data_IF_316142554202
#
_entry.id   IF_316142554202
#
_cell.length_a   1.000
_cell.length_b   1.000
_cell.length_c   1.000
_cell.angle_alpha   90.00
_cell.angle_beta   90.00
_cell.angle_gamma   90.00
#
_symmetry.space_group_name_H-M   'P 1'
#
loop_
_entity.id
_entity.type
_entity.pdbx_description
1 polymer ?
#
# COMPACT_ATOMS: atom_id res chain seq x y z
N UNK A 1 -21.72 -16.94 0.48
CA UNK A 1 -21.23 -17.93 -0.43
C UNK A 1 -21.54 -17.51 -2.03
N UNK A 2 -22.63 -17.07 -2.49
CA UNK A 2 -23.42 -16.80 -3.64
C UNK A 2 -22.28 -16.06 -4.47
N UNK A 3 -21.73 -15.08 -4.07
CA UNK A 3 -20.78 -13.98 -4.99
C UNK A 3 -19.25 -14.93 -5.34
N UNK A 4 -18.86 -15.64 -4.35
CA UNK A 4 -18.05 -16.52 -4.92
C UNK A 4 -18.05 -17.49 -5.68
N UNK A 5 -19.18 -18.03 -5.40
CA UNK A 5 -19.33 -19.27 -6.21
C UNK A 5 -20.10 -18.48 -7.99
N UNK A 6 -20.76 -17.41 -8.26
CA UNK A 6 -20.63 -16.61 -9.03
C UNK A 6 -19.24 -16.25 -10.15
N UNK A 7 -18.31 -15.98 -9.08
CA UNK A 7 -16.60 -15.82 -9.94
C UNK A 7 -16.49 -17.01 -10.46
N UNK A 8 -16.39 -18.22 -9.54
CA UNK A 8 -16.41 -19.97 -9.87
C UNK A 8 -16.72 -20.09 -11.16
N UNK A 9 -18.10 -19.02 -11.28
CA UNK A 9 -18.98 -19.72 -12.57
C UNK A 9 -18.48 -19.11 -13.45
N UNK A 10 -17.96 -18.21 -13.51
CA UNK A 10 -17.40 -17.09 -14.81
C UNK A 10 -16.13 -17.44 -15.51
N UNK A 11 -15.38 -17.85 -14.44
CA UNK A 11 -14.12 -17.86 -14.37
C UNK A 11 -13.36 -19.17 -14.42
N UNK A 12 -14.40 -20.91 -14.34
CA UNK A 12 -13.92 -22.18 -14.66
C UNK A 12 -15.28 -22.70 -14.78
N UNK A 13 -14.80 -24.12 -14.95
CA UNK A 13 -16.01 -24.95 -15.72
C UNK A 13 -16.64 -26.27 -14.65
N UNK A 14 -16.25 -25.79 -13.27
CA UNK A 14 -16.87 -26.18 -12.63
C UNK A 14 -18.31 -26.84 -12.40
N UNK A 15 -18.96 -27.44 -11.82
CA UNK A 15 -20.65 -27.88 -11.66
C UNK A 15 -20.91 -27.43 -10.20
N UNK A 16 -22.28 -27.11 -10.16
CA UNK A 16 -22.92 -26.84 -9.38
C UNK A 16 -22.43 -26.97 -7.72
N UNK A 17 -22.59 -28.16 -7.73
CA UNK A 17 -22.06 -29.03 -6.12
C UNK A 17 -20.02 -28.58 -6.33
N UNK A 18 -19.92 -28.84 -7.46
CA UNK A 18 -17.83 -28.36 -7.17
C UNK A 18 -17.70 -27.23 -6.64
N UNK A 19 -18.37 -25.97 -7.12
CA UNK A 19 -18.34 -24.32 -7.22
C UNK A 19 -18.60 -24.45 -5.75
N UNK A 20 -19.81 -25.14 -4.81
CA UNK A 20 -20.14 -24.78 -3.41
C UNK A 20 -19.03 -25.32 -2.60
N UNK A 21 -18.38 -26.78 -3.01
CA UNK A 21 -17.47 -27.27 -1.89
C UNK A 21 -16.18 -26.15 -1.99
N UNK A 22 -16.02 -25.85 -3.51
CA UNK A 22 -14.67 -25.00 -3.53
C UNK A 22 -14.56 -23.55 -3.00
N UNK A 23 -15.94 -23.13 -2.60
CA UNK A 23 -16.58 -21.61 -2.24
C UNK A 23 -16.07 -21.99 -0.54
N UNK A 24 -16.78 -23.16 0.17
CA UNK A 24 -16.37 -23.41 1.42
C UNK A 24 -14.56 -23.45 1.84
N UNK A 25 -13.96 -23.95 0.51
CA UNK A 25 -12.27 -24.71 0.64
C UNK A 25 -11.89 -23.04 0.75
N UNK A 26 -12.17 -22.03 -0.47
CA UNK A 26 -11.56 -20.54 -0.45
C UNK A 26 -11.76 -20.01 1.19
N UNK A 27 -13.43 -20.47 1.53
CA UNK A 27 -13.71 -19.66 2.71
C UNK A 27 -12.89 -19.91 4.06
N UNK A 28 -12.86 -21.41 4.07
CA UNK A 28 -11.72 -22.14 5.29
C UNK A 28 -10.48 -21.35 4.84
N UNK A 29 -9.68 -21.27 3.80
CA UNK A 29 -8.24 -21.27 3.48
C UNK A 29 -8.18 -19.38 3.84
N UNK A 30 -9.13 -18.33 3.59
CA UNK A 30 -8.82 -17.62 4.44
C UNK A 30 -9.61 -17.50 5.81
N UNK A 31 -9.45 -18.42 6.41
CA UNK A 31 -9.86 -18.36 8.14
C UNK A 31 -10.84 -17.83 8.36
N UNK A 32 -12.23 -17.78 7.53
CA UNK A 32 -13.58 -18.06 8.22
C UNK A 32 -14.09 -19.45 9.10
N UNK A 33 -14.54 -18.92 10.25
CA UNK A 33 -14.66 -20.20 11.40
C UNK A 33 -15.98 -20.96 11.18
N UNK A 34 -16.03 -22.05 10.73
CA UNK A 34 -17.14 -23.17 10.29
C UNK A 34 -17.90 -22.77 9.29
N UNK A 35 -16.83 -22.49 7.75
CA UNK A 35 -16.97 -21.94 6.48
C UNK A 35 -18.12 -22.61 6.31
N UNK A 36 -18.58 -24.17 6.29
CA UNK A 36 -19.54 -24.93 6.01
C UNK A 36 -21.12 -24.39 6.41
N UNK A 37 -20.93 -24.00 7.50
CA UNK A 37 -21.63 -23.31 8.36
C UNK A 37 -22.20 -21.89 7.66
N UNK A 38 -21.18 -21.57 7.51
CA UNK A 38 -21.21 -19.47 7.47
C UNK A 38 -21.50 -19.39 5.66
N UNK A 39 -21.87 -20.68 5.25
CA UNK A 39 -21.76 -20.53 3.50
C UNK A 39 -23.14 -19.47 2.79
N UNK A 40 -23.64 -19.66 3.58
CA UNK A 40 -25.49 -19.18 3.14
C UNK A 40 -25.55 -17.55 3.91
N UNK A 41 -24.64 -17.35 4.92
CA UNK A 41 -24.48 -16.08 6.27
C UNK A 41 -24.98 -14.97 5.01
N UNK A 42 -25.38 -13.62 5.30
CA UNK A 42 -25.08 -12.21 4.61
C UNK A 42 -24.53 -11.88 5.36
N UNK A 43 -23.43 -10.93 4.87
CA UNK A 43 -22.52 -9.90 5.05
C UNK A 43 -22.76 -9.05 6.53
N UNK A 44 -24.12 -9.11 6.57
CA UNK A 44 -24.15 -8.52 7.86
C UNK A 44 -23.68 -8.80 9.30
N UNK A 45 -24.00 -10.55 8.84
CA UNK A 45 -23.82 -11.05 9.89
C UNK A 45 -22.14 -11.63 10.60
N UNK A 46 -21.63 -11.16 9.81
CA UNK A 46 -20.29 -11.57 9.76
C UNK A 46 -19.46 -10.05 10.57
N UNK A 47 -18.33 -10.18 10.96
CA UNK A 47 -17.36 -9.10 11.24
C UNK A 47 -16.96 -8.37 10.40
N UNK A 48 -15.96 -7.23 10.48
CA UNK A 48 -15.27 -6.27 9.55
C UNK A 48 -14.17 -7.73 9.03
N UNK A 49 -13.63 -8.01 10.12
CA UNK A 49 -12.78 -8.70 9.25
C UNK A 49 -12.71 -10.29 8.80
N UNK A 50 -13.98 -10.75 8.98
CA UNK A 50 -14.97 -12.08 8.42
C UNK A 50 -14.77 -10.95 6.72
N UNK A 51 -15.96 -10.11 6.66
CA UNK A 51 -15.82 -9.40 5.44
C UNK A 51 -15.25 -9.64 4.71
N UNK A 52 -13.99 -9.13 5.17
CA UNK A 52 -11.98 -8.64 4.41
C UNK A 52 -11.93 -10.10 4.03
N UNK A 53 -11.99 -10.76 5.13
CA UNK A 53 -11.54 -12.39 4.61
C UNK A 53 -12.34 -12.88 3.43
N UNK A 54 -13.76 -12.64 3.32
CA UNK A 54 -14.64 -12.95 2.10
C UNK A 54 -14.14 -12.70 0.99
N UNK A 55 -13.86 -11.71 1.35
CA UNK A 55 -13.60 -10.26 -0.49
C UNK A 55 -12.10 -10.64 -0.59
N UNK A 56 -11.41 -11.62 0.46
CA UNK A 56 -10.23 -12.25 -0.25
C UNK A 56 -10.40 -13.56 -0.76
N UNK A 57 -11.66 -14.52 0.02
CA UNK A 57 -11.30 -15.52 -0.86
C UNK A 57 -12.63 -15.74 -2.06
N UNK A 58 -13.25 -14.03 -2.50
CA UNK A 58 -13.59 -14.39 -3.93
C UNK A 58 -12.83 -13.64 -4.75
N UNK A 59 -12.00 -12.66 -4.69
CA UNK A 59 -10.65 -12.48 -5.41
C UNK A 59 -9.99 -13.58 -5.67
N UNK A 60 -9.60 -14.50 -4.70
CA UNK A 60 -9.06 -15.87 -4.95
C UNK A 60 -9.53 -16.89 -5.68
N UNK A 61 -10.79 -16.68 -6.09
CA UNK A 61 -11.48 -17.67 -6.50
C UNK A 61 -11.24 -17.92 -8.35
N UNK A 62 -10.78 -17.19 -8.81
CA UNK A 62 -9.92 -17.36 -9.90
C UNK A 62 -8.71 -18.06 -10.21
N UNK A 63 -7.76 -17.99 -9.01
CA UNK A 63 -6.35 -18.59 -8.98
C UNK A 63 -5.41 -17.30 -9.83
N UNK A 64 -5.94 -15.91 -8.80
CA UNK A 64 -4.82 -15.29 -9.81
C UNK A 64 -3.34 -15.20 -9.71
N UNK A 65 -2.81 -14.92 -10.74
CA UNK A 65 -1.03 -14.32 -10.22
C UNK A 65 -0.69 -13.36 -10.07
N UNK A 66 -2.05 -12.31 -10.18
CA UNK A 66 -1.66 -11.18 -9.32
C UNK A 66 -2.75 -10.55 -8.33
N UNK A 67 -2.38 -10.11 -7.15
CA UNK A 67 -3.45 -9.36 -6.31
C UNK A 67 -3.54 -7.83 -6.10
N UNK A 68 -4.35 -7.54 -6.34
CA UNK A 68 -4.48 -5.95 -5.92
C UNK A 68 -5.42 -5.39 -4.70
N UNK A 69 -4.54 -5.42 -3.83
CA UNK A 69 -4.95 -4.81 -2.25
C UNK A 69 -5.47 -3.46 -2.25
N UNK A 70 -6.53 -3.27 -2.13
CA UNK A 70 -7.01 -1.57 -2.29
C UNK A 70 -7.35 -1.19 -0.37
N UNK A 71 -6.49 -0.69 -0.26
CA UNK A 71 -6.91 -0.39 1.47
C UNK A 71 -7.28 -1.41 2.20
N UNK A 72 -6.78 -2.49 1.98
CA UNK A 72 -7.66 -3.91 2.67
C UNK A 72 -7.47 -4.01 3.95
N UNK A 73 -6.76 -2.58 4.53
CA UNK A 73 -6.63 -2.65 6.24
C UNK A 73 -7.70 -1.95 6.97
N UNK A 74 -8.48 -0.76 5.66
CA UNK A 74 -9.13 0.05 6.67
C UNK A 74 -10.45 -0.19 7.46
N UNK A 75 -10.57 0.46 8.07
CA UNK A 75 -11.79 0.08 8.74
C UNK A 75 -11.66 -1.06 9.84
N UNK A 76 -10.12 -1.61 10.16
CA UNK A 76 -10.14 -2.63 11.01
C UNK A 76 -9.19 -2.13 12.08
N UNK A 77 -9.30 -2.68 13.35
CA UNK A 77 -8.47 -2.57 14.17
C UNK A 77 -7.25 -3.21 14.01
N UNK A 78 -6.00 -2.90 14.91
CA UNK A 78 -4.67 -3.17 14.72
C UNK A 78 -4.18 -4.73 15.06
N UNK A 79 -5.41 -5.17 15.59
CA UNK A 79 -5.11 -7.10 15.85
C UNK A 79 -5.24 -7.35 14.56
N UNK A 80 -6.94 -7.34 14.57
CA UNK A 80 -7.46 -7.92 12.76
C UNK A 80 -6.66 -7.33 11.49
N UNK A 81 -5.70 -6.38 11.76
CA UNK A 81 -5.13 -5.72 10.55
C UNK A 81 -4.18 -6.36 10.33
N UNK A 82 -3.08 -6.80 11.50
CA UNK A 82 -1.65 -7.56 11.69
C UNK A 82 -1.96 -9.23 10.99
N UNK A 83 -3.43 -9.83 11.10
CA UNK A 83 -3.77 -10.86 11.15
C UNK A 83 -4.48 -11.24 9.35
N UNK A 84 -4.53 -9.74 9.03
CA UNK A 84 -4.90 -9.95 7.13
C UNK A 84 -3.81 -9.86 6.65
N UNK A 85 -2.77 -8.67 6.92
CA UNK A 85 -1.59 -8.92 7.02
C UNK A 85 -0.93 -10.93 6.10
N UNK A 86 -0.49 -10.93 7.71
CA UNK A 86 -0.19 -12.42 7.58
C UNK A 86 -0.65 -13.28 6.58
N UNK A 87 -2.32 -13.25 6.51
CA UNK A 87 -3.27 -14.10 5.70
C UNK A 87 -2.23 -13.59 4.37
N UNK A 88 -2.58 -12.27 4.16
CA UNK A 88 -1.97 -12.06 2.53
C UNK A 88 -0.33 -12.47 2.52
N UNK A 89 0.60 -12.54 3.34
CA UNK A 89 2.03 -13.07 3.04
C UNK A 89 1.72 -14.48 2.91
N UNK A 90 1.02 -14.97 3.76
CA UNK A 90 0.67 -16.90 3.06
C UNK A 90 -0.04 -17.19 2.24
N UNK A 91 -0.83 -16.34 1.62
CA UNK A 91 -1.60 -16.67 0.38
C UNK A 91 -0.53 -16.43 -1.09
N UNK A 92 0.24 -15.34 -0.95
CA UNK A 92 1.47 -15.08 -1.96
C UNK A 92 1.83 -16.05 -1.50
N UNK A 93 2.47 -16.82 -0.79
CA UNK A 93 3.97 -17.65 -0.72
C UNK A 93 3.33 -18.83 -1.08
N UNK A 94 1.84 -19.36 -0.78
CA UNK A 94 1.06 -20.79 -1.10
C UNK A 94 0.94 -20.78 -2.49
N UNK A 95 0.13 -19.84 -2.94
CA UNK A 95 -0.03 -19.57 -4.67
C UNK A 95 1.34 -19.41 -5.75
N UNK A 96 2.18 -18.80 -4.81
CA UNK A 96 3.19 -18.32 -5.56
C UNK A 96 2.83 -16.99 -6.81
N UNK A 97 1.45 -16.26 -5.85
CA UNK A 97 0.98 -14.88 -6.76
C UNK A 97 1.88 -13.48 -6.28
N UNK A 98 2.24 -12.73 -7.43
CA UNK A 98 2.20 -11.36 -7.29
C UNK A 98 1.29 -10.46 -5.96
N UNK A 99 1.35 -9.63 -4.69
CA UNK A 99 0.73 -8.74 -4.47
C UNK A 99 1.14 -6.92 -4.52
N UNK A 100 0.51 -6.44 -5.65
CA UNK A 100 0.17 -4.48 -5.15
C UNK A 100 -0.64 -4.33 -4.04
N UNK A 101 0.21 -3.81 -2.81
CA UNK A 101 -0.61 -3.20 -2.08
C UNK A 101 -0.99 -1.77 -1.81
N UNK A 102 -1.86 -1.31 -2.48
CA UNK A 102 -2.49 0.25 -1.87
C UNK A 102 -2.77 0.71 -0.28
N UNK A 103 -1.54 1.51 0.24
CA UNK A 103 -2.24 1.91 1.29
C UNK A 103 -1.38 2.89 1.81
N UNK A 104 -1.84 4.07 2.53
CA UNK A 104 -1.39 5.48 3.35
C UNK A 104 -0.92 5.15 4.67
N UNK A 105 -1.05 3.82 5.41
CA UNK A 105 0.21 3.41 6.20
C UNK A 105 1.26 3.12 5.82
N UNK A 106 2.36 4.13 6.34
CA UNK A 106 4.05 3.73 5.49
C UNK A 106 4.26 2.56 6.98
N UNK A 107 3.92 2.32 7.85
CA UNK A 107 4.07 1.15 9.11
C UNK A 107 3.41 -0.01 8.42
N UNK A 108 2.85 -0.30 7.88
CA UNK A 108 2.26 -1.48 6.98
C UNK A 108 3.36 -1.74 6.00
N UNK A 109 3.12 -0.62 5.28
CA UNK A 109 4.61 -0.82 4.16
C UNK A 109 5.57 -1.50 4.37
N UNK A 110 6.18 -1.19 5.65
CA UNK A 110 7.62 -1.06 5.75
C UNK A 110 7.90 -2.83 6.67
N UNK A 111 6.66 -3.27 6.88
CA UNK A 111 6.70 -4.71 7.06
C UNK A 111 6.18 -5.91 5.86
N UNK A 112 5.11 -5.43 4.72
CA UNK A 112 4.82 -6.62 4.13
C UNK A 112 5.56 -6.46 3.07
N UNK A 113 6.09 -4.78 1.97
CA UNK A 113 6.63 -5.00 0.97
C UNK A 113 8.16 -5.10 0.48
N UNK A 114 8.03 -5.58 -0.54
CA UNK A 114 9.60 -5.75 -1.31
C UNK A 114 10.04 -4.09 -1.74
N UNK A 115 9.34 -3.73 -1.99
CA UNK A 115 9.51 -2.48 -3.27
C UNK A 115 7.77 -1.37 -2.60
N UNK A 116 8.27 -0.06 -2.92
CA UNK A 116 7.08 0.88 -2.23
C UNK A 116 7.42 1.75 -3.75
N UNK A 117 6.47 2.22 -4.31
CA UNK A 117 5.93 2.86 -5.28
C UNK A 117 5.42 4.53 -4.12
N UNK A 118 5.59 5.48 -4.28
CA UNK A 118 5.19 6.34 -3.52
C UNK A 118 4.22 7.64 -4.24
N UNK A 119 3.52 7.97 -4.27
CA UNK A 119 2.98 8.83 -5.16
C UNK A 119 2.05 10.34 -4.91
N UNK A 120 1.71 10.85 -5.23
CA UNK A 120 1.68 12.62 -5.17
C UNK A 120 0.86 13.11 -6.43
N UNK A 121 -0.36 13.79 -6.13
CA UNK A 121 -1.46 14.20 -6.85
C UNK A 121 -1.48 13.50 -8.43
N UNK A 122 -1.71 12.12 -8.16
CA UNK A 122 -1.64 11.45 -9.24
C UNK A 122 -0.25 11.23 -9.99
N UNK A 123 1.14 11.37 -9.47
CA UNK A 123 2.37 11.23 -10.03
C UNK A 123 3.61 10.00 -9.34
N UNK A 124 3.64 9.25 -9.66
CA UNK A 124 4.77 8.88 -9.04
C UNK A 124 6.09 9.55 -8.63
N UNK A 125 6.41 10.01 -7.44
CA UNK A 125 6.87 10.91 -7.17
C UNK A 125 8.57 10.26 -6.62
N UNK A 126 8.34 8.78 -6.02
CA UNK A 126 9.50 7.81 -5.91
C UNK A 126 9.32 6.73 -5.54
N UNK A 127 9.77 5.42 -6.52
CA UNK A 127 10.24 4.17 -5.97
C UNK A 127 11.13 4.00 -6.42
N UNK A 128 11.58 2.78 -5.46
CA UNK A 128 12.58 1.86 -5.30
C UNK A 128 12.57 0.98 -3.85
N UNK A 129 13.67 0.12 -3.75
CA UNK A 129 13.36 -1.03 -3.00
C UNK A 129 12.58 -0.41 -1.12
N UNK A 130 11.74 -1.10 -0.01
CA UNK A 130 11.32 -0.30 0.91
C UNK A 130 12.73 0.14 2.05
N UNK A 131 13.56 -0.56 1.98
CA UNK A 131 14.85 -0.20 2.56
C UNK A 131 15.77 1.14 1.94
N UNK A 132 15.84 1.28 0.72
CA UNK A 132 16.32 2.31 0.05
C UNK A 132 15.41 3.42 -0.06
N UNK A 133 14.10 3.41 -0.16
CA UNK A 133 13.04 4.60 0.47
C UNK A 133 12.70 5.11 1.72
N UNK A 134 13.11 4.18 2.75
CA UNK A 134 12.82 4.33 3.98
C UNK A 134 14.11 5.30 4.59
N UNK A 135 15.41 4.64 3.84
CA UNK A 135 16.59 4.91 4.46
C UNK A 135 16.99 6.14 4.19
N UNK A 136 17.13 6.30 2.65
CA UNK A 136 17.72 7.52 2.23
C UNK A 136 16.49 8.12 0.90
N UNK A 137 15.49 8.46 1.50
CA UNK A 137 14.26 9.50 0.18
C UNK A 137 15.20 10.61 -0.19
N UNK A 138 14.94 10.36 -1.73
CA UNK A 138 15.33 11.18 -2.74
C UNK A 138 14.37 12.31 -2.87
N UNK A 139 13.02 12.26 -2.71
CA UNK A 139 12.09 13.53 -3.04
C UNK A 139 11.34 13.87 -1.60
N UNK A 140 11.44 15.40 -1.67
CA UNK A 140 10.98 16.42 -0.19
C UNK A 140 9.52 15.47 0.09
N UNK A 141 8.57 15.37 -0.43
CA UNK A 141 7.49 14.89 0.27
C UNK A 141 7.84 13.28 0.96
N UNK A 142 8.45 12.42 0.09
CA UNK A 142 8.32 11.11 0.83
C UNK A 142 9.62 11.33 2.55
N UNK A 143 10.74 11.99 2.27
CA UNK A 143 11.19 12.27 3.40
C UNK A 143 10.23 13.28 4.40
N UNK A 144 9.07 14.02 4.30
CA UNK A 144 8.33 14.53 4.88
C UNK A 144 7.12 13.53 5.57
N UNK A 145 6.61 12.70 4.58
CA UNK A 145 6.01 11.14 5.14
C UNK A 145 6.54 10.81 6.21
N UNK A 146 7.99 10.26 5.63
CA UNK A 146 8.84 9.43 6.96
C UNK A 146 9.08 10.21 8.11
N UNK A 147 9.38 11.61 7.94
CA UNK A 147 9.26 12.49 8.86
C UNK A 147 7.70 12.65 9.97
N UNK A 148 6.92 12.61 9.36
CA UNK A 148 5.50 12.36 10.15
C UNK A 148 4.93 11.18 10.95
N UNK A 149 6.19 9.91 10.87
CA UNK A 149 5.96 8.78 11.33
C UNK A 149 6.45 8.64 12.79
N UNK A 150 5.42 8.58 13.74
CA UNK A 150 6.17 8.63 15.37
C UNK A 150 7.41 7.58 15.29
N UNK A 151 8.52 8.08 15.86
CA UNK A 151 9.76 7.33 16.65
C UNK A 151 9.16 6.49 17.80
N UNK A 152 8.65 5.48 17.65
CA UNK A 152 8.43 4.48 18.93
C UNK A 152 9.43 4.26 20.31
N UNK A 153 10.33 4.88 19.81
CA UNK A 153 11.59 4.29 20.60
C UNK A 153 12.11 5.87 21.35
N UNK A 154 11.65 6.59 21.26
CA UNK A 154 12.25 8.28 21.61
C UNK A 154 11.99 8.16 23.22
N UNK A 155 12.31 8.57 24.43
CA UNK A 155 11.60 8.75 25.70
C UNK A 155 11.22 10.44 25.60
N UNK A 156 11.27 11.29 24.51
CA UNK A 156 10.53 12.62 24.74
C UNK A 156 10.29 12.58 22.94
N UNK A 157 8.77 12.35 22.61
CA UNK A 157 8.47 12.65 21.20
C UNK A 157 8.74 14.10 20.78
N UNK A 158 9.70 13.96 19.81
CA UNK A 158 9.72 15.76 19.18
C UNK A 158 8.33 16.06 18.46
N UNK A 159 7.92 17.12 18.59
CA UNK A 159 6.46 17.92 17.94
C UNK A 159 6.53 16.76 16.71
N UNK A 160 5.32 16.22 16.00
CA UNK A 160 4.85 15.64 14.79
C UNK A 160 5.52 16.46 13.77
N UNK A 161 6.57 16.03 12.91
CA UNK A 161 6.65 17.16 11.69
C UNK A 161 5.54 16.71 10.86
N UNK A 162 4.91 17.69 10.81
CA UNK A 162 3.43 17.91 9.74
C UNK A 162 3.94 18.74 8.18
N UNK A 163 3.57 17.82 6.88
CA UNK A 163 3.95 18.70 5.71
C UNK A 163 3.21 19.68 5.84
N UNK A 164 3.36 21.13 5.73
CA UNK A 164 2.63 22.38 5.43
C UNK A 164 2.09 22.18 4.36
N UNK A 165 0.71 22.90 4.43
CA UNK A 165 -0.22 23.29 3.49
C UNK A 165 -0.78 22.64 3.03
N UNK A 166 -2.25 22.94 2.31
CA UNK A 166 -3.14 21.56 1.98
C UNK A 166 -2.56 20.80 -0.01
N UNK A 167 -2.98 19.57 0.10
CA UNK A 167 -2.43 18.47 -1.38
C UNK A 167 -3.80 19.71 -2.54
N UNK A 168 -2.95 19.60 -3.61
CA UNK A 168 -3.99 20.28 -4.92
C UNK A 168 -5.21 19.58 -4.92
N UNK A 169 -6.18 20.70 -5.23
CA UNK A 169 -7.29 19.95 -5.77
C UNK A 169 -7.49 19.77 -6.91
N UNK A 170 -7.16 18.52 -7.48
CA UNK A 170 -6.94 17.74 -9.07
C UNK A 170 -8.15 18.15 -10.01
N UNK A 171 -9.77 18.90 -9.01
CA UNK A 171 -10.56 19.29 -10.25
C UNK A 171 -10.01 20.47 -11.10
N UNK A 172 -9.24 21.20 -9.99
CA UNK A 172 -8.81 23.08 -10.05
C UNK A 172 -7.69 22.42 -11.34
N UNK A 173 -7.34 21.90 -11.56
CA UNK A 173 -6.08 21.38 -12.77
C UNK A 173 -4.89 21.02 -11.32
N UNK A 174 -3.74 20.59 -12.37
CA UNK A 174 -2.83 19.71 -11.96
C UNK A 174 -1.49 21.10 -12.21
N UNK A 175 -0.81 21.03 -10.79
CA UNK A 175 0.29 22.16 -11.45
C UNK A 175 1.03 22.04 -12.27
N UNK A 176 1.45 23.07 -13.21
CA UNK A 176 2.40 22.66 -14.63
C UNK A 176 3.81 21.96 -14.31
N UNK A 177 4.26 22.70 -12.82
CA UNK A 177 5.48 21.94 -12.77
C UNK A 177 5.66 20.72 -12.01
N UNK A 178 6.60 20.74 -10.61
CA UNK A 178 6.14 19.44 -9.66
C UNK A 178 5.19 19.61 -9.00
N UNK A 179 4.49 18.82 -8.38
CA UNK A 179 2.91 19.17 -8.05
C UNK A 179 2.87 19.84 -6.99
N UNK A 180 4.26 18.77 -6.02
CA UNK A 180 4.73 19.03 -4.63
C UNK A 180 4.97 20.57 -4.03
N UNK A 181 6.08 21.86 -5.78
CA UNK A 181 6.49 22.47 -5.39
C UNK A 181 5.61 23.63 -4.42
N UNK A 182 4.52 24.14 -4.29
CA UNK A 182 3.30 24.57 -3.94
C UNK A 182 4.15 24.44 -2.23
N UNK A 183 4.87 23.61 -1.79
CA UNK A 183 4.21 22.74 -0.11
C UNK A 183 5.90 22.47 -0.09
N UNK A 184 6.70 22.32 -1.28
CA UNK A 184 8.10 21.92 -0.33
C UNK A 184 9.03 23.03 -0.33
N UNK A 185 9.75 22.45 0.80
CA UNK A 185 10.48 23.62 1.50
C UNK A 185 12.00 23.61 0.84
N UNK A 186 12.27 22.55 -0.05
CA UNK A 186 13.08 22.93 -1.05
C UNK A 186 12.86 23.33 -2.53
N UNK A 187 11.87 23.94 -3.05
CA UNK A 187 11.41 24.79 -3.76
C UNK A 187 12.04 25.78 -4.57
N UNK A 188 12.61 25.87 -6.24
CA UNK A 188 13.40 26.44 -6.49
C UNK A 188 12.97 27.07 -7.91
N UNK A 189 12.90 27.70 -8.98
CA UNK A 189 12.49 28.07 -9.65
C UNK A 189 12.54 26.98 -11.25
N UNK A 190 13.03 25.70 -11.27
CA UNK A 190 13.23 24.90 -12.00
C UNK A 190 11.73 23.97 -11.34
N UNK A 191 11.60 24.06 -10.28
CA UNK A 191 10.68 23.12 -9.91
C UNK A 191 9.14 23.85 -10.47
N UNK A 192 9.04 25.19 -11.16
CA UNK A 192 7.93 25.62 -12.02
C UNK A 192 7.84 24.32 -13.63
N UNK A 193 8.85 23.49 -13.72
CA UNK A 193 8.67 22.33 -14.52
C UNK A 193 8.90 21.21 -14.41
N UNK A 194 7.45 20.06 -14.40
CA UNK A 194 7.62 18.83 -14.46
C UNK A 194 9.35 17.96 -14.22
N UNK A 195 9.23 17.71 -13.32
CA UNK A 195 10.93 16.44 -13.47
C UNK A 195 10.50 15.37 -14.08
N UNK A 196 11.68 15.35 -15.04
CA UNK A 196 11.26 13.56 -15.24
C UNK A 196 11.72 12.61 -14.16
N UNK A 197 11.18 11.61 -14.12
CA UNK A 197 11.67 10.41 -13.48
C UNK A 197 12.96 9.60 -13.67
N UNK A 198 13.93 9.72 -13.30
CA UNK A 198 15.56 9.78 -12.84
C UNK A 198 16.16 8.90 -11.88
N UNK A 199 16.76 7.49 -12.46
CA UNK A 199 17.51 6.82 -11.38
C UNK A 199 18.57 7.39 -10.74
N UNK A 200 18.73 7.36 -9.74
CA UNK A 200 20.24 8.26 -8.98
C UNK A 200 21.02 6.44 -8.44
N UNK A 201 21.99 6.41 -9.45
CA UNK A 201 22.50 5.30 -9.18
C UNK A 201 22.31 3.56 -9.03
N UNK A 202 22.95 2.64 -8.13
CA UNK A 202 22.61 1.14 -8.06
C UNK A 202 21.20 0.93 -8.71
N UNK A 203 20.68 -0.02 -9.49
CA UNK A 203 19.56 -0.16 -10.73
C UNK A 203 18.17 -0.32 -9.70
N UNK A 204 17.13 0.68 -9.66
CA UNK A 204 16.04 0.73 -9.36
C UNK A 204 15.32 1.48 -8.43
N UNK A 205 15.94 2.64 -7.56
CA UNK A 205 16.05 4.05 -6.98
C UNK A 205 15.49 4.87 -7.96
N UNK A 206 14.32 4.90 -8.18
CA UNK A 206 13.52 6.61 -9.15
C UNK A 206 13.01 7.59 -8.33
N UNK A 207 13.31 8.77 -8.77
CA UNK A 207 12.78 10.04 -8.10
C UNK A 207 12.41 10.78 -9.20
N UNK A 208 11.18 11.58 -9.15
CA UNK A 208 11.32 12.83 -9.63
C UNK A 208 11.09 14.16 -8.92
N UNK A 209 12.72 14.51 -9.03
CA UNK A 209 12.62 15.26 -8.23
C UNK A 209 14.09 16.26 -8.74
N UNK A 210 13.86 17.51 -8.87
CA UNK A 210 15.02 18.37 -9.41
C UNK A 210 16.33 18.58 -8.66
N UNK A 211 16.18 17.96 -7.00
CA UNK A 211 16.78 18.67 -6.15
C UNK A 211 18.41 17.52 -6.63
N UNK A 212 19.26 18.44 -6.45
CA UNK A 212 20.92 18.17 -7.03
C UNK A 212 21.24 16.52 -6.27
N UNK A 213 21.84 15.61 -6.49
CA UNK A 213 21.75 14.36 -5.86
C UNK A 213 22.88 14.61 -4.11
N UNK A 214 23.26 15.74 -3.91
CA UNK A 214 23.92 16.38 -2.59
C UNK A 214 23.26 16.83 -2.04
N UNK A 215 21.75 17.23 -1.98
CA UNK A 215 20.92 17.74 -1.71
C UNK A 215 19.98 16.63 -1.16
N UNK A 216 19.80 15.78 -1.92
CA UNK A 216 19.13 14.54 -1.67
C UNK A 216 19.60 13.45 -0.75
N UNK A 217 21.10 13.30 -0.47
CA UNK A 217 21.87 12.70 0.59
C UNK A 217 21.51 13.90 1.59
N UNK A 218 21.19 14.94 2.04
CA UNK A 218 21.05 15.48 3.28
C UNK A 218 19.58 15.24 4.06
N UNK A 219 18.80 15.04 2.87
CA UNK A 219 17.37 14.38 3.50
C UNK A 219 17.57 12.93 3.93
N UNK A 220 18.39 12.45 3.31
CA UNK A 220 18.55 11.23 4.21
C UNK A 220 19.12 11.05 5.59
N UNK A 221 20.35 12.41 5.46
CA UNK A 221 20.91 13.25 6.72
C UNK A 221 20.06 13.59 7.87
N UNK A 222 19.15 14.14 7.18
CA UNK A 222 18.35 14.44 8.50
C UNK A 222 17.14 13.62 8.67
N UNK A 223 17.48 12.25 8.51
CA UNK A 223 16.19 11.39 8.80
C UNK A 223 17.09 10.37 9.94
N UNK A 224 18.35 10.00 9.87
CA UNK A 224 19.33 9.66 10.63
C UNK A 224 19.61 9.77 11.88
N UNK A 225 19.33 11.34 12.11
CA UNK A 225 19.84 12.34 13.11
C UNK A 225 18.23 12.38 13.70
N UNK A 226 17.32 11.69 13.46
CA UNK A 226 15.56 11.61 13.99
C UNK A 226 14.98 10.22 13.86
N UNK A 227 16.13 9.19 13.57
CA UNK A 227 15.97 8.08 14.04
C UNK A 227 16.34 7.36 15.56
#
# INVERSE_FOLDING_TARGET
GTQIEESLSIHGDLGRRERRERTIELLSQVGIPDARARIDDYPHQFSGGMRQRAMIALALAGNPDLLIADEPTTALDVTTQKQILMLLERLRNDYGMAVIFITHDLGVVAEIADRVMVMYAGKCVESGSVREVFHAPHHPYTAGLLASIPALNRPKLPRLQSIRGAPPVLSEGRPAGCAFQPRCDHAFDRCSTEPPITSLGVLEHLDRCWLPTAQKRDLANAMEVNA
#
